data_IF_825133129595
#
_entry.id   IF_825133129595
#
_cell.length_a   1.000
_cell.length_b   1.000
_cell.length_c   1.000
_cell.angle_alpha   90.00
_cell.angle_beta   90.00
_cell.angle_gamma   90.00
#
_symmetry.space_group_name_H-M   'P 1'
#
loop_
_entity.id
_entity.type
_entity.pdbx_description
1 polymer ?
#
# COMPACT_ATOMS: atom_id res chain seq x y z
N UNK A 1 -15.54 3.31 38.65
CA UNK A 1 -14.73 4.24 38.05
C UNK A 1 -12.94 4.13 37.85
N UNK A 2 -12.03 3.52 38.59
CA UNK A 2 -10.87 2.94 38.87
C UNK A 2 -10.85 1.83 37.58
N UNK A 3 -11.80 1.03 38.01
CA UNK A 3 -11.54 -0.35 36.57
C UNK A 3 -11.49 0.21 35.09
N UNK A 4 -12.35 1.03 34.55
CA UNK A 4 -12.50 2.07 33.67
C UNK A 4 -11.49 2.80 33.27
N UNK A 5 -11.02 3.37 33.96
CA UNK A 5 -9.30 4.19 33.82
C UNK A 5 -8.61 2.76 33.08
N UNK A 6 -8.37 2.10 34.10
CA UNK A 6 -7.55 0.83 34.18
C UNK A 6 -7.14 -0.03 32.62
N UNK A 7 -8.88 0.23 32.23
CA UNK A 7 -9.38 -0.53 31.23
C UNK A 7 -8.93 0.59 29.97
N UNK A 8 -8.87 1.70 30.06
CA UNK A 8 -8.46 2.34 29.05
C UNK A 8 -6.96 2.78 28.51
N UNK A 9 -6.63 2.86 29.91
CA UNK A 9 -4.97 2.88 30.16
C UNK A 9 -4.22 1.82 29.25
N UNK A 10 -5.25 0.51 29.64
CA UNK A 10 -4.56 -0.79 29.11
C UNK A 10 -4.52 -0.92 27.62
N UNK A 11 -5.45 -0.50 27.08
CA UNK A 11 -6.34 -0.71 25.49
C UNK A 11 -5.39 0.74 25.03
N UNK A 12 -5.11 1.50 25.44
CA UNK A 12 -4.48 2.90 25.04
C UNK A 12 -2.81 3.12 24.84
N UNK A 13 -2.32 1.68 25.50
CA UNK A 13 -1.02 1.25 25.38
C UNK A 13 -0.61 0.60 23.84
N UNK A 14 0.01 0.90 23.06
CA UNK A 14 0.36 0.04 22.12
C UNK A 14 0.70 -1.35 22.41
N UNK A 15 0.81 -2.10 23.21
CA UNK A 15 1.20 -3.18 23.46
C UNK A 15 0.14 -4.55 23.61
N UNK A 16 -0.98 -3.87 23.57
CA UNK A 16 -2.35 -4.86 23.55
C UNK A 16 -3.05 -5.00 22.26
N UNK A 17 -3.28 -4.01 21.66
CA UNK A 17 -3.39 -4.01 20.43
C UNK A 17 -2.66 -4.53 18.90
N UNK A 18 -1.40 -3.91 19.62
CA UNK A 18 -0.11 -4.69 18.55
C UNK A 18 -0.27 -6.18 18.66
N UNK A 19 -0.68 -6.60 19.88
CA UNK A 19 -0.50 -8.13 19.68
C UNK A 19 -1.70 -8.51 19.11
N UNK A 20 -2.78 -8.20 19.32
CA UNK A 20 -3.65 -8.28 18.28
C UNK A 20 -3.72 -8.31 16.67
N UNK A 21 -3.43 -7.08 16.31
CA UNK A 21 -2.94 -6.80 14.57
C UNK A 21 -2.02 -8.21 14.48
N UNK A 22 -0.50 -8.37 15.39
CA UNK A 22 0.42 -9.19 14.67
C UNK A 22 -0.52 -10.36 14.57
N UNK A 23 -0.94 -10.87 15.22
CA UNK A 23 -2.21 -12.14 15.07
C UNK A 23 -2.83 -12.76 13.84
N UNK A 24 -3.50 -11.07 13.52
CA UNK A 24 -4.63 -11.10 12.30
C UNK A 24 -3.12 -11.05 10.99
N UNK A 25 -2.15 -10.03 11.07
CA UNK A 25 -1.50 -10.31 10.57
C UNK A 25 -0.39 -11.54 10.16
N UNK A 26 -0.39 -12.37 11.34
CA UNK A 26 0.60 -13.56 10.69
C UNK A 26 -0.39 -14.75 10.03
N UNK A 27 -2.05 -14.26 9.39
CA UNK A 27 -2.49 -15.04 8.75
C UNK A 27 -2.07 -15.35 7.48
N UNK A 28 -1.37 -13.90 7.14
CA UNK A 28 -0.96 -14.11 5.76
C UNK A 28 0.70 -13.79 5.87
N UNK A 29 1.18 -14.65 5.26
CA UNK A 29 2.91 -14.99 4.99
C UNK A 29 3.10 -13.84 4.37
N UNK A 30 4.17 -13.38 4.68
CA UNK A 30 5.53 -12.63 3.62
C UNK A 30 5.58 -13.12 2.14
N UNK A 31 5.24 -12.86 1.19
CA UNK A 31 5.79 -13.63 0.03
C UNK A 31 7.71 -13.21 0.32
N UNK A 32 7.98 -14.84 0.16
CA UNK A 32 9.28 -15.05 0.16
C UNK A 32 9.64 -15.07 -1.13
N UNK A 33 9.85 -14.31 -2.10
CA UNK A 33 10.27 -14.46 -2.95
C UNK A 33 11.09 -15.33 -3.82
N UNK A 34 12.33 -15.50 -2.79
CA UNK A 34 13.58 -16.31 -3.37
C UNK A 34 13.06 -17.91 -3.65
N UNK A 35 11.60 -18.10 -3.34
CA UNK A 35 11.29 -18.85 -3.54
C UNK A 35 9.74 -19.19 -4.72
N UNK A 36 9.39 -17.98 -5.27
CA UNK A 36 8.48 -17.49 -5.88
C UNK A 36 7.97 -18.67 -6.86
N UNK A 37 8.82 -19.77 -7.35
CA UNK A 37 8.56 -20.90 -8.08
C UNK A 37 7.93 -21.82 -7.09
N UNK A 38 7.90 -21.85 -5.76
CA UNK A 38 7.40 -22.56 -5.09
C UNK A 38 5.81 -21.95 -4.35
N UNK A 39 5.22 -20.66 -4.78
CA UNK A 39 3.91 -20.34 -4.59
C UNK A 39 3.56 -20.76 -5.27
N UNK A 40 1.70 -21.40 -4.33
CA UNK A 40 0.78 -22.27 -4.88
C UNK A 40 -0.20 -21.37 -6.32
N UNK A 41 0.20 -19.96 -6.13
CA UNK A 41 -0.48 -19.31 -7.22
C UNK A 41 0.55 -17.95 -7.90
N UNK A 42 1.03 -19.66 -8.81
CA UNK A 42 2.04 -19.07 -9.88
C UNK A 42 1.45 -17.84 -10.98
N UNK A 43 0.35 -16.83 -10.49
CA UNK A 43 0.07 -16.35 -11.63
C UNK A 43 -0.59 -15.17 -10.77
N UNK A 44 0.72 -14.41 -10.13
CA UNK A 44 0.54 -12.71 -9.61
C UNK A 44 0.77 -12.46 -10.88
N UNK A 45 -0.42 -11.47 -11.37
CA UNK A 45 -0.59 -10.64 -12.43
C UNK A 45 -0.71 -9.34 -11.84
N UNK A 46 -1.07 -8.69 -10.41
CA UNK A 46 -1.35 -7.32 -10.11
C UNK A 46 -0.69 -7.16 -8.66
N UNK A 47 0.50 -6.61 -8.62
CA UNK A 47 0.54 -5.75 -7.09
C UNK A 47 -0.21 -4.35 -6.97
N UNK A 48 -0.99 -4.54 -6.09
CA UNK A 48 -1.70 -3.46 -6.05
C UNK A 48 -1.12 -2.46 -4.41
N UNK A 49 -0.69 -1.13 -4.63
CA UNK A 49 -0.13 -0.59 -3.45
C UNK A 49 -1.33 0.55 -3.24
N UNK A 50 -2.01 0.62 -1.76
CA UNK A 50 -3.11 1.36 -1.38
C UNK A 50 -1.83 2.82 -1.25
N UNK A 51 -3.21 3.81 -1.33
CA UNK A 51 -2.67 4.97 -0.50
C UNK A 51 -2.49 4.88 1.21
N UNK A 52 -1.86 6.01 1.85
CA UNK A 52 -1.56 5.97 2.92
C UNK A 52 -1.25 7.45 3.30
N UNK A 53 -1.64 8.38 2.77
CA UNK A 53 -1.59 10.20 2.80
C UNK A 53 -0.14 10.40 1.98
N UNK A 54 -0.61 11.71 1.89
CA UNK A 54 1.19 12.32 1.80
C UNK A 54 0.88 13.67 1.84
N UNK A 55 1.80 14.65 1.80
CA UNK A 55 2.13 15.79 2.09
C UNK A 55 2.44 16.57 0.77
N UNK A 56 1.63 17.73 0.53
CA UNK A 56 2.67 18.75 -1.36
C UNK A 56 3.27 19.57 -0.58
N UNK A 57 4.50 19.44 -1.53
CA UNK A 57 5.60 20.58 -0.52
C UNK A 57 6.48 20.71 -1.69
N UNK A 58 6.27 21.50 -3.09
CA UNK A 58 7.35 21.27 -4.11
C UNK A 58 9.02 21.60 -3.82
N UNK A 59 9.14 22.06 -2.38
CA UNK A 59 10.16 22.02 -2.09
C UNK A 59 11.49 21.19 -1.34
N UNK A 60 10.16 20.00 -1.22
CA UNK A 60 10.82 18.83 -0.27
C UNK A 60 11.25 17.63 -1.60
N UNK A 61 12.10 16.86 -1.66
CA UNK A 61 11.76 15.80 -2.20
C UNK A 61 10.79 15.03 -2.40
N UNK A 62 10.68 14.47 -3.63
CA UNK A 62 8.99 13.45 -3.15
C UNK A 62 8.97 12.27 -2.17
N UNK A 63 10.31 11.49 -2.10
CA UNK A 63 10.62 10.74 -0.92
C UNK A 63 9.98 11.12 0.54
N UNK A 64 10.30 12.94 0.81
CA UNK A 64 9.86 13.55 2.03
C UNK A 64 8.29 13.78 1.95
N UNK A 65 7.33 13.58 0.67
CA UNK A 65 5.82 13.67 0.75
C UNK A 65 5.26 12.52 1.05
N UNK A 66 5.76 11.55 1.64
CA UNK A 66 5.04 10.56 1.90
C UNK A 66 5.07 10.13 3.35
N UNK A 67 3.75 9.71 3.92
CA UNK A 67 4.00 8.84 5.58
C UNK A 67 4.64 8.14 4.88
N UNK A 68 5.47 7.87 6.50
CA UNK A 68 5.65 6.47 6.67
C UNK A 68 5.67 5.24 6.32
N UNK A 69 4.51 4.84 6.08
CA UNK A 69 3.56 3.73 5.56
C UNK A 69 3.38 3.78 4.16
N UNK A 70 3.32 4.98 3.64
CA UNK A 70 2.99 5.14 2.27
C UNK A 70 4.61 4.84 1.60
N UNK A 71 5.52 5.40 2.30
CA UNK A 71 6.58 5.06 1.24
C UNK A 71 6.81 3.70 1.22
N UNK A 72 7.28 2.83 2.68
CA UNK A 72 7.45 1.46 2.81
C UNK A 72 6.68 0.94 2.12
N UNK A 73 5.07 0.84 2.34
CA UNK A 73 4.25 0.09 0.76
C UNK A 73 4.43 0.43 -0.37
N UNK A 74 4.92 1.52 -1.01
CA UNK A 74 5.62 1.87 -2.55
C UNK A 74 6.98 0.75 -2.51
N UNK A 75 7.80 1.02 -1.58
CA UNK A 75 9.10 0.66 -1.67
C UNK A 75 9.17 -0.90 -2.05
N UNK A 76 8.08 -1.61 -1.36
CA UNK A 76 7.79 -2.87 -1.34
C UNK A 76 7.23 -3.56 -2.42
N UNK A 77 5.85 -2.67 -2.49
CA UNK A 77 5.32 -2.80 -4.26
C UNK A 77 6.23 -2.65 -5.20
N UNK A 78 7.25 -1.92 -5.72
CA UNK A 78 8.26 -1.69 -6.32
C UNK A 78 9.21 -3.13 -6.25
N UNK A 79 9.46 -3.66 -5.19
CA UNK A 79 10.78 -4.50 -4.95
C UNK A 79 9.98 -5.93 -5.08
N UNK A 80 8.52 -5.88 -5.04
CA UNK A 80 7.82 -6.97 -5.51
C UNK A 80 7.72 -7.14 -7.01
N UNK A 81 7.41 -5.84 -7.72
CA UNK A 81 7.07 -5.89 -9.30
C UNK A 81 8.40 -6.30 -10.01
N UNK A 82 9.38 -6.24 -9.39
CA UNK A 82 10.52 -6.29 -10.18
C UNK A 82 11.00 -7.65 -9.79
N UNK A 83 10.91 -8.09 -9.11
CA UNK A 83 10.66 -9.77 -8.40
C UNK A 83 9.49 -10.61 -9.92
N UNK A 84 8.54 -10.36 -9.92
CA UNK A 84 7.23 -10.94 -10.43
C UNK A 84 7.43 -10.60 -11.82
N UNK A 85 7.50 -11.41 -12.49
CA UNK A 85 7.25 -10.68 -13.96
C UNK A 85 5.90 -10.97 -14.47
N UNK A 86 5.93 -10.06 -15.50
CA UNK A 86 4.50 -10.02 -16.28
C UNK A 86 3.67 -9.24 -15.10
N UNK A 87 4.00 -9.26 -13.93
CA UNK A 87 2.77 -8.40 -13.32
C UNK A 87 2.68 -6.87 -13.62
N UNK A 88 1.77 -6.17 -13.14
CA UNK A 88 1.24 -4.50 -13.41
C UNK A 88 0.97 -4.40 -11.91
N UNK A 89 1.57 -3.04 -11.51
CA UNK A 89 1.73 -2.65 -10.60
C UNK A 89 0.42 -1.38 -10.59
N UNK A 90 -0.50 -1.62 -9.35
CA UNK A 90 -1.76 -0.87 -9.64
C UNK A 90 -1.40 -0.16 -8.50
N UNK A 91 -1.20 1.56 -8.60
CA UNK A 91 -0.95 2.36 -7.58
C UNK A 91 -2.44 2.78 -7.17
N UNK A 92 -3.25 3.41 -5.81
CA UNK A 92 -4.27 3.78 -5.33
C UNK A 92 -4.41 4.90 -4.46
N UNK A 93 -5.44 5.43 -4.46
CA UNK A 93 -5.63 6.57 -3.50
C UNK A 93 -5.70 8.18 -4.34
N UNK A 94 -7.04 8.42 -3.82
CA UNK A 94 -7.12 9.88 -4.61
C UNK A 94 -6.40 11.24 -3.75
N UNK A 95 -6.78 12.26 -4.38
CA UNK A 95 -6.31 13.24 -3.81
C UNK A 95 -6.73 13.90 -2.03
N UNK A 96 -7.52 13.39 -1.76
CA UNK A 96 -8.01 13.54 -0.45
C UNK A 96 -8.21 15.06 -0.41
N UNK A 97 -7.51 15.53 0.58
CA UNK A 97 -7.22 17.21 0.72
C UNK A 97 -6.35 17.83 -0.37
N UNK A 98 -5.78 17.44 -0.96
CA UNK A 98 -4.56 17.90 -2.09
C UNK A 98 -4.90 18.49 -3.50
N UNK A 99 -4.24 18.52 -4.33
CA UNK A 99 -4.38 18.76 -5.90
C UNK A 99 -3.97 17.58 -6.16
N UNK A 100 -3.33 16.38 -6.15
CA UNK A 100 -2.71 15.41 -6.36
C UNK A 100 -2.95 14.56 -5.83
N UNK A 101 -3.18 13.13 -6.82
CA UNK A 101 -3.66 11.86 -6.01
C UNK A 101 -2.63 11.81 -5.46
N UNK A 102 -2.84 10.67 -3.99
CA UNK A 102 -2.09 9.72 -3.54
C UNK A 102 -1.07 8.63 -4.28
N UNK A 103 -2.39 8.03 -5.46
CA UNK A 103 -1.59 7.23 -6.74
C UNK A 103 -0.57 7.84 -7.38
N UNK A 104 -1.05 9.58 -7.70
CA UNK A 104 -0.39 9.98 -9.19
C UNK A 104 1.19 10.26 -8.29
N UNK A 105 1.33 10.61 -7.06
CA UNK A 105 2.48 10.84 -6.37
C UNK A 105 3.76 9.55 -6.53
N UNK A 106 3.11 8.51 -5.74
CA UNK A 106 3.46 6.90 -5.71
C UNK A 106 3.71 6.41 -7.32
N UNK A 107 2.99 7.11 -8.31
CA UNK A 107 3.39 6.66 -10.02
C UNK A 107 4.50 7.51 -10.27
N UNK A 108 4.73 8.86 -10.02
CA UNK A 108 5.85 9.65 -10.19
C UNK A 108 7.03 9.13 -9.82
N UNK A 109 7.29 8.28 -8.40
CA UNK A 109 7.94 8.00 -7.36
C UNK A 109 8.89 6.73 -8.03
N UNK A 110 7.30 6.17 -8.44
CA UNK A 110 7.91 4.11 -8.86
C UNK A 110 8.67 5.35 -10.52
N UNK A 111 8.30 5.85 -11.08
CA UNK A 111 8.70 6.09 -12.52
C UNK A 111 10.56 6.33 -12.31
N UNK A 112 10.91 7.00 -11.01
CA UNK A 112 11.67 7.52 -10.67
C UNK A 112 13.04 6.34 -10.18
N UNK A 113 12.03 5.72 -9.83
CA UNK A 113 12.70 3.97 -9.48
C UNK A 113 12.88 3.20 -10.50
N UNK A 114 12.30 3.92 -11.73
CA UNK A 114 12.91 2.95 -13.03
C UNK A 114 11.36 1.73 -12.96
N UNK A 115 10.69 1.78 -12.73
CA UNK A 115 9.37 1.49 -13.60
C UNK A 115 8.90 1.85 -14.63
N UNK A 116 8.61 0.99 -15.75
CA UNK A 116 7.77 1.66 -17.14
C UNK A 116 6.42 2.24 -17.11
N UNK A 117 6.37 3.46 -17.22
CA UNK A 117 5.27 3.76 -17.30
C UNK A 117 3.85 2.78 -17.41
N UNK A 118 4.30 2.11 -18.72
CA UNK A 118 3.27 1.17 -19.04
C UNK A 118 2.88 -0.06 -18.23
N UNK A 119 3.98 -0.43 -17.26
CA UNK A 119 3.59 -1.27 -16.39
C UNK A 119 2.85 -0.67 -14.71
N UNK A 120 2.51 0.32 -14.93
CA UNK A 120 1.76 1.15 -14.12
C UNK A 120 0.11 1.22 -14.83
N UNK A 121 -0.74 1.26 -13.40
CA UNK A 121 -2.07 1.37 -13.62
C UNK A 121 -2.45 2.21 -12.54
N UNK A 122 -3.02 3.46 -12.94
CA UNK A 122 -3.69 4.54 -11.58
C UNK A 122 -5.32 4.43 -11.24
N UNK A 123 -5.22 4.35 -10.18
CA UNK A 123 -6.62 4.39 -9.35
C UNK A 123 -6.13 6.02 -9.09
N UNK A 124 -7.26 6.96 -9.04
CA UNK A 124 -7.15 8.25 -8.65
C UNK A 124 -7.89 8.95 -7.44
N UNK A 125 -9.65 8.40 -7.90
CA UNK A 125 -10.49 8.76 -7.47
C UNK A 125 -10.75 8.34 -5.78
N UNK A 126 -10.58 7.52 -5.49
CA UNK A 126 -10.81 6.66 -4.16
C UNK A 126 -10.44 7.74 -2.96
N UNK A 127 -11.44 7.76 -1.81
CA UNK A 127 -10.76 8.93 -0.76
C UNK A 127 -10.77 8.00 0.75
N UNK A 128 -11.09 6.54 0.95
CA UNK A 128 -11.56 5.81 1.82
C UNK A 128 -11.02 4.05 1.10
N UNK A 129 -10.74 3.26 2.06
CA UNK A 129 -10.02 2.21 1.50
C UNK A 129 -10.85 0.98 1.41
N UNK A 130 -12.38 1.46 1.33
CA UNK A 130 -13.51 0.63 1.14
C UNK A 130 -13.71 1.45 -0.55
N UNK A 131 -13.56 2.55 -0.97
CA UNK A 131 -13.58 2.79 -2.32
C UNK A 131 -12.76 2.35 -3.15
N UNK A 132 -11.31 2.43 -2.82
CA UNK A 132 -9.67 1.60 -3.35
C UNK A 132 -10.33 0.26 -3.66
N UNK A 133 -11.15 -0.60 -2.96
CA UNK A 133 -11.26 -1.97 -2.91
C UNK A 133 -12.63 -2.21 -4.05
N UNK A 134 -13.28 -0.99 -4.33
CA UNK A 134 -14.52 -1.14 -5.06
C UNK A 134 -13.76 -0.82 -6.23
N UNK A 135 -12.59 0.25 -6.65
CA UNK A 135 -12.55 0.57 -7.49
C UNK A 135 -11.19 -0.06 -8.10
N UNK A 136 -10.48 -0.80 -7.21
CA UNK A 136 -9.46 -2.05 -7.62
C UNK A 136 -10.40 -3.08 -8.40
N UNK A 137 -11.00 -3.61 -7.72
CA UNK A 137 -12.45 -4.82 -8.21
C UNK A 137 -12.42 -5.19 -9.51
N UNK A 138 -12.87 -3.83 -10.33
CA UNK A 138 -13.13 -4.48 -11.84
C UNK A 138 -11.39 -4.19 -12.62
N UNK A 139 -10.79 -3.55 -12.07
CA UNK A 139 -9.35 -3.53 -12.57
C UNK A 139 -8.46 -4.90 -12.27
N UNK A 140 -8.84 -5.97 -11.39
CA UNK A 140 -8.01 -7.19 -11.01
C UNK A 140 -9.34 -8.18 -11.53
N UNK A 141 -10.31 -8.43 -11.63
CA UNK A 141 -11.60 -9.52 -11.53
C UNK A 141 -12.12 -9.70 -13.05
N UNK A 142 -11.60 -8.37 -14.18
CA UNK A 142 -12.45 -8.43 -15.17
C UNK A 142 -11.74 -9.67 -16.22
N UNK A 143 -10.68 -10.68 -15.72
CA UNK A 143 -9.89 -11.31 -16.87
C UNK A 143 -10.52 -12.79 -16.64
#
# INVERSE_FOLDING_TARGET
MAIGFVFTVIFSLPFIPDIFCRCLERQYNAIAIDNYDCFPEKNIKYIVVLGAGHTLNQKLPITSQFTYSGLVRLIEGVRLFRKIPDSKLILSGGPGEYSISDAKLMSDLSIELGVDISDIILETESISTYEEAMFIKPLVGGQ
#
